data_IF_624148881994
#
_entry.id   IF_624148881994
#
_cell.length_a   1.000
_cell.length_b   1.000
_cell.length_c   1.000
_cell.angle_alpha   90.00
_cell.angle_beta   90.00
_cell.angle_gamma   90.00
#
_symmetry.space_group_name_H-M   'P 1'
#
loop_
_entity.id
_entity.type
_entity.pdbx_description
1 polymer ?
#
# COMPACT_ATOMS: atom_id res chain seq x y z
N UNK A 1 16.39 -9.64 -3.69
CA UNK A 1 15.28 -8.14 -3.65
C UNK A 1 15.70 -7.17 -2.97
N UNK A 2 14.99 -6.44 -2.71
CA UNK A 2 15.65 -4.65 -2.52
C UNK A 2 14.38 -4.68 -0.82
N UNK A 3 15.06 -4.84 0.30
CA UNK A 3 14.21 -4.99 1.49
C UNK A 3 14.58 -3.49 2.30
N UNK A 4 13.44 -2.75 2.38
CA UNK A 4 13.52 -1.13 2.94
C UNK A 4 13.53 -1.23 4.82
N UNK A 5 12.70 -2.11 5.01
CA UNK A 5 12.16 -2.43 6.29
C UNK A 5 11.45 -3.32 7.00
N UNK A 6 11.53 -3.56 8.11
CA UNK A 6 10.24 -4.26 8.55
C UNK A 6 10.18 -4.35 9.90
N UNK A 7 8.81 -4.62 10.49
CA UNK A 7 8.07 -4.25 11.56
C UNK A 7 7.25 -4.74 12.01
N UNK A 8 6.92 -4.78 13.43
CA UNK A 8 5.98 -5.43 14.02
C UNK A 8 4.67 -4.21 14.34
N UNK A 9 3.35 -4.04 13.90
CA UNK A 9 2.84 -3.20 14.76
C UNK A 9 1.49 -3.49 14.18
N UNK A 10 0.35 -2.43 14.34
CA UNK A 10 -1.17 -2.49 14.10
C UNK A 10 -1.28 -1.50 12.63
N UNK A 11 -2.14 -2.47 11.41
CA UNK A 11 -2.01 -1.87 10.63
C UNK A 11 -3.32 -0.96 10.52
N UNK A 12 -2.76 0.53 10.06
CA UNK A 12 -3.38 1.60 10.27
C UNK A 12 -4.36 2.36 9.04
N UNK A 13 -4.88 1.43 8.29
CA UNK A 13 -5.59 1.98 7.32
C UNK A 13 -6.68 0.94 6.88
N UNK A 14 -7.82 1.56 6.36
CA UNK A 14 -8.82 0.38 5.38
C UNK A 14 -9.10 -0.52 6.17
N UNK A 15 -10.09 -1.49 5.50
CA UNK A 15 -10.77 -2.63 6.04
C UNK A 15 -10.24 -3.32 7.15
N UNK A 16 -9.07 -3.34 7.30
CA UNK A 16 -8.32 -3.82 8.49
C UNK A 16 -7.33 -3.41 9.51
N UNK A 17 -7.88 -2.06 9.27
CA UNK A 17 -7.84 -0.96 11.07
C UNK A 17 -7.47 -1.41 11.64
N UNK A 18 -6.66 -1.48 12.93
CA UNK A 18 -6.59 -2.29 13.97
C UNK A 18 -5.89 -3.75 14.19
N UNK A 19 -5.71 -4.04 12.97
CA UNK A 19 -5.10 -5.74 13.22
C UNK A 19 -4.06 -5.62 13.24
N UNK A 20 -3.26 -6.82 14.34
CA UNK A 20 -2.07 -6.54 14.63
C UNK A 20 -1.40 -7.29 13.08
N UNK A 21 -0.27 -6.20 12.61
CA UNK A 21 0.71 -6.65 11.40
C UNK A 21 1.83 -6.25 11.23
N UNK A 22 2.69 -7.72 10.71
CA UNK A 22 4.12 -7.65 10.00
C UNK A 22 3.91 -6.86 9.30
N UNK A 23 4.71 -5.65 8.92
CA UNK A 23 5.07 -4.98 7.48
C UNK A 23 6.47 -5.28 7.11
N UNK A 24 6.41 -5.93 5.27
CA UNK A 24 7.36 -5.91 5.12
C UNK A 24 7.29 -4.90 3.95
N UNK A 25 8.50 -3.99 3.78
CA UNK A 25 8.29 -2.94 2.99
C UNK A 25 9.31 -2.99 1.79
N UNK A 26 8.81 -3.83 0.42
CA UNK A 26 10.20 -3.54 -0.43
C UNK A 26 10.46 -2.42 -1.47
N UNK A 27 11.87 -2.39 -1.96
CA UNK A 27 11.87 -0.71 -2.70
C UNK A 27 11.78 -1.11 -4.52
N UNK A 28 11.09 -0.18 -4.68
CA UNK A 28 11.24 -0.06 -5.87
C UNK A 28 9.59 0.26 -6.25
N UNK A 29 9.14 1.69 -6.92
CA UNK A 29 7.70 1.67 -7.65
C UNK A 29 7.77 1.78 -9.06
N UNK A 30 6.56 1.86 -10.10
CA UNK A 30 6.38 2.35 -11.21
C UNK A 30 5.92 3.73 -11.18
N UNK A 31 5.16 4.34 -10.34
CA UNK A 31 5.47 5.26 -10.39
C UNK A 31 6.17 6.53 -9.18
N UNK A 32 6.21 7.74 -9.24
CA UNK A 32 6.85 8.76 -8.42
C UNK A 32 6.13 9.37 -7.41
N UNK A 33 4.45 9.72 -7.92
CA UNK A 33 3.82 10.32 -7.46
C UNK A 33 4.10 11.69 -6.68
N UNK A 34 5.05 12.42 -7.15
CA UNK A 34 5.27 14.24 -7.15
C UNK A 34 4.14 15.09 -6.60
N UNK A 35 3.28 14.78 -6.93
CA UNK A 35 1.95 15.78 -6.95
C UNK A 35 1.48 15.54 -5.02
N UNK A 36 2.13 14.19 -4.48
CA UNK A 36 1.85 14.48 -2.85
C UNK A 36 2.60 15.34 -1.62
N UNK A 37 3.81 16.22 -2.62
CA UNK A 37 4.26 17.19 -2.30
C UNK A 37 5.43 16.64 -0.98
N UNK A 38 5.97 15.36 -1.07
CA UNK A 38 7.14 14.87 0.22
C UNK A 38 8.49 15.59 -0.28
N UNK A 39 8.63 16.57 0.75
CA UNK A 39 10.19 16.59 0.15
C UNK A 39 11.60 16.07 1.08
N UNK A 40 12.23 15.13 0.66
CA UNK A 40 12.99 14.47 1.29
C UNK A 40 14.46 14.29 0.72
N UNK A 41 16.10 15.14 1.66
CA UNK A 41 17.04 14.78 0.56
C UNK A 41 17.46 13.95 0.90
N UNK A 42 18.01 13.59 -0.04
CA UNK A 42 18.53 11.90 0.41
C UNK A 42 19.99 11.61 0.30
N UNK A 43 20.34 10.57 0.74
CA UNK A 43 22.28 10.66 1.24
C UNK A 43 23.25 11.35 0.88
N UNK A 44 22.89 11.06 -1.15
CA UNK A 44 23.74 11.85 -1.92
C UNK A 44 23.54 12.81 -2.01
N UNK A 45 22.78 13.45 -1.18
CA UNK A 45 22.15 15.40 -1.35
C UNK A 45 21.56 15.37 -2.55
N UNK A 46 20.70 14.11 -3.33
CA UNK A 46 19.55 14.64 -4.14
C UNK A 46 18.63 15.18 -3.50
N UNK A 47 17.84 16.36 -4.02
CA UNK A 47 16.53 16.85 -3.21
C UNK A 47 15.55 15.49 -4.21
N UNK A 48 14.48 14.69 -3.38
CA UNK A 48 13.50 14.17 -3.80
C UNK A 48 12.06 14.77 -3.86
N UNK A 49 11.21 14.65 -4.83
CA UNK A 49 9.69 14.89 -4.30
C UNK A 49 8.91 13.38 -4.30
N UNK A 50 8.02 13.40 -3.48
CA UNK A 50 7.35 11.93 -3.71
C UNK A 50 6.07 11.98 -2.99
N UNK A 51 5.64 10.59 -2.76
CA UNK A 51 4.45 10.16 -1.53
C UNK A 51 5.20 9.95 -0.21
N UNK A 52 4.80 10.00 0.83
CA UNK A 52 5.00 9.47 2.23
C UNK A 52 5.87 8.22 1.98
N UNK A 53 5.95 7.59 1.19
CA UNK A 53 6.71 5.85 1.08
C UNK A 53 7.94 6.29 0.29
N UNK A 54 8.42 7.57 -0.13
CA UNK A 54 9.43 8.12 -1.07
C UNK A 54 10.28 7.05 -0.65
N UNK A 55 10.90 6.87 0.27
CA UNK A 55 12.22 5.90 0.51
C UNK A 55 12.21 4.65 -0.26
N UNK A 56 11.16 4.19 0.06
CA UNK A 56 10.77 2.69 -0.87
C UNK A 56 10.72 2.87 -1.98
N UNK A 57 10.14 4.05 -2.84
CA UNK A 57 9.70 4.20 -4.30
C UNK A 57 11.10 4.69 -4.76
N UNK A 58 11.83 5.67 -3.87
CA UNK A 58 12.93 5.83 -5.29
C UNK A 58 13.94 4.97 -4.64
N UNK A 59 14.31 4.20 -3.86
CA UNK A 59 14.62 3.07 -2.98
C UNK A 59 16.45 3.18 -3.34
N UNK A 60 16.50 3.74 -4.63
CA UNK A 60 18.20 3.85 -5.43
C UNK A 60 19.00 4.86 -5.13
N UNK A 61 18.12 5.64 -4.55
CA UNK A 61 18.49 7.38 -3.86
C UNK A 61 19.01 7.10 -2.08
N UNK A 62 18.70 5.41 -1.86
CA UNK A 62 18.97 5.21 -0.34
C UNK A 62 19.65 4.07 0.50
N UNK A 63 19.85 3.78 1.44
CA UNK A 63 20.78 2.38 1.56
C UNK A 63 19.37 0.96 1.59
N UNK A 64 19.99 0.59 1.48
CA UNK A 64 18.58 -1.26 1.16
C UNK A 64 19.25 -2.38 1.45
N UNK A 65 18.93 -3.01 2.24
CA UNK A 65 19.62 -4.55 2.45
C UNK A 65 19.00 -5.24 0.97
N UNK A 66 20.33 -6.41 0.32
CA UNK A 66 19.32 -7.14 -0.33
C UNK A 66 19.08 -8.28 0.33
N UNK A 67 18.08 -9.23 0.02
CA UNK A 67 17.64 -10.04 0.54
C UNK A 67 16.87 -11.03 -0.04
N UNK A 68 16.92 -12.53 0.75
CA UNK A 68 16.45 -13.73 -0.09
C UNK A 68 15.42 -14.56 0.32
N UNK A 69 14.51 -15.33 -0.04
CA UNK A 69 13.95 -15.84 1.02
C UNK A 69 13.95 -16.61 2.69
N UNK A 70 15.35 -17.01 2.67
CA UNK A 70 16.19 -17.34 3.83
C UNK A 70 16.11 -16.69 4.89
N UNK A 71 16.13 -15.41 4.53
CA UNK A 71 16.74 -13.98 5.36
C UNK A 71 14.92 -13.30 5.77
N UNK A 72 13.94 -13.22 4.85
CA UNK A 72 12.72 -13.26 4.44
C UNK A 72 11.59 -14.06 5.95
N UNK A 73 11.92 -14.99 5.14
CA UNK A 73 11.59 -16.15 6.28
C UNK A 73 12.32 -16.02 7.90
N UNK A 74 13.53 -15.56 8.21
CA UNK A 74 13.85 -15.75 9.76
C UNK A 74 13.33 -14.66 10.27
N UNK A 75 12.84 -13.45 9.38
CA UNK A 75 12.56 -12.38 9.84
C UNK A 75 10.85 -12.28 10.03
N UNK A 76 9.57 -13.13 9.63
CA UNK A 76 8.97 -13.69 9.77
C UNK A 76 8.58 -14.35 11.26
N UNK A 77 9.32 -15.48 11.16
CA UNK A 77 10.10 -15.89 12.79
C UNK A 77 10.50 -15.54 13.82
N UNK A 78 11.20 -14.06 13.85
CA UNK A 78 11.69 -13.49 14.88
C UNK A 78 10.42 -12.56 15.47
N UNK A 79 10.07 -12.22 14.73
CA UNK A 79 8.61 -11.25 15.22
C UNK A 79 7.74 -11.98 16.04
N UNK A 80 7.70 -13.19 16.03
CA UNK A 80 6.66 -14.68 17.29
C UNK A 80 5.56 -13.62 17.33
N UNK A 81 4.90 -13.44 16.20
CA UNK A 81 3.38 -13.04 16.24
C UNK A 81 2.55 -13.81 15.33
N UNK A 82 2.63 -15.21 15.56
CA UNK A 82 1.64 -15.45 14.86
C UNK A 82 0.35 -15.30 14.06
N UNK A 83 -0.75 -14.39 14.47
CA UNK A 83 -2.02 -14.25 15.03
C UNK A 83 -2.02 -12.66 13.80
N UNK A 84 -0.27 -12.06 13.78
CA UNK A 84 -0.40 -10.89 13.27
C UNK A 84 -0.31 -11.42 11.16
N UNK A 85 -1.59 -10.54 10.64
CA UNK A 85 -1.55 -10.60 9.10
C UNK A 85 -0.32 -10.29 8.87
N UNK A 86 0.28 -10.75 7.44
CA UNK A 86 1.47 -10.10 6.53
C UNK A 86 1.57 -9.22 6.05
N UNK A 87 1.95 -7.84 5.97
CA UNK A 87 1.79 -6.87 5.06
C UNK A 87 2.30 -6.52 4.07
N UNK A 88 2.55 -6.85 2.47
CA UNK A 88 3.37 -7.00 2.04
C UNK A 88 3.47 -5.05 0.93
N UNK A 89 4.16 -4.36 1.69
CA UNK A 89 4.02 -3.27 0.94
C UNK A 89 5.33 -2.58 0.21
N UNK A 90 5.69 -1.28 0.08
CA UNK A 90 6.53 -0.52 -0.38
C UNK A 90 6.78 0.61 -1.31
N UNK A 91 7.31 0.57 -2.12
CA UNK A 91 6.59 1.37 -3.45
C UNK A 91 5.55 0.46 -4.05
N UNK A 92 5.97 -0.56 -4.98
CA UNK A 92 4.69 -1.65 -5.50
C UNK A 92 5.23 -2.98 -5.15
N UNK A 93 4.38 -3.42 -3.90
CA UNK A 93 5.17 -5.07 -4.32
C UNK A 93 5.38 -6.21 -5.17
N UNK A 94 4.00 -5.96 -6.32
CA UNK A 94 3.95 -6.54 -7.35
C UNK A 94 5.18 -6.50 -8.52
N UNK A 95 5.89 -5.39 -8.44
CA UNK A 95 7.11 -5.60 -9.50
C UNK A 95 8.17 -6.92 -8.77
N UNK A 96 7.99 -7.68 -7.62
CA UNK A 96 8.55 -8.86 -6.91
C UNK A 96 8.52 -10.24 -7.81
N UNK A 97 6.70 -10.37 -8.29
CA UNK A 97 6.18 -10.88 -8.35
C UNK A 97 6.43 -12.30 -9.49
N UNK A 98 7.98 -11.66 -10.14
CA UNK A 98 8.68 -12.32 -11.33
C UNK A 98 10.01 -13.10 -10.27
N UNK A 99 10.53 -12.96 -9.39
CA UNK A 99 11.89 -12.60 -8.34
C UNK A 99 11.47 -14.28 -7.94
N UNK A 100 12.43 -15.51 -7.90
CA UNK A 100 12.60 -16.73 -7.24
C UNK A 100 12.29 -16.84 -5.89
N UNK A 101 12.94 -15.46 -5.24
CA UNK A 101 12.62 -15.85 -3.32
C UNK A 101 11.59 -15.16 -3.44
N UNK A 102 10.80 -14.22 -4.13
CA UNK A 102 9.68 -13.42 -3.60
C UNK A 102 8.33 -14.18 -3.82
N UNK A 103 8.67 -15.49 -5.06
CA UNK A 103 7.63 -16.74 -5.22
C UNK A 103 7.56 -17.50 -4.00
N UNK A 104 8.89 -17.91 -3.53
CA UNK A 104 8.99 -19.13 -2.48
C UNK A 104 8.76 -18.22 -0.97
N UNK A 105 9.01 -17.13 -1.34
CA UNK A 105 8.55 -16.55 0.08
C UNK A 105 7.13 -16.30 0.45
N UNK A 106 6.32 -15.77 -0.52
CA UNK A 106 4.90 -15.89 -0.85
C UNK A 106 4.19 -17.70 -0.62
N UNK A 107 4.79 -18.86 -1.06
CA UNK A 107 3.84 -19.68 -0.75
C UNK A 107 4.68 -20.03 -0.10
N UNK A 108 5.87 -20.22 1.33
CA UNK A 108 5.85 -19.71 2.44
C UNK A 108 4.97 -19.29 3.55
N UNK A 109 4.81 -18.04 2.96
CA UNK A 109 3.52 -17.47 3.86
C UNK A 109 2.31 -18.08 3.59
N UNK A 110 1.96 -18.99 2.59
CA UNK A 110 0.39 -19.23 2.20
C UNK A 110 0.13 -21.12 2.79
N UNK A 111 1.30 -22.12 2.96
CA UNK A 111 1.53 -22.97 3.73
C UNK A 111 1.59 -22.99 5.31
N UNK A 112 1.85 -21.64 5.67
CA UNK A 112 1.77 -21.31 7.20
C UNK A 112 0.46 -20.77 7.54
N UNK A 113 -0.30 -20.77 6.58
CA UNK A 113 -1.76 -20.30 6.84
C UNK A 113 -1.64 -19.06 7.39
N UNK A 114 -0.94 -18.15 6.73
CA UNK A 114 -0.77 -16.81 7.49
C UNK A 114 -1.72 -15.74 6.56
N UNK A 115 -2.68 -14.72 7.05
CA UNK A 115 -3.33 -14.22 6.27
C UNK A 115 -2.55 -12.87 5.56
N UNK A 116 -2.15 -12.80 4.02
CA UNK A 116 -0.95 -12.14 3.51
C UNK A 116 -1.78 -10.81 2.95
N UNK A 117 -1.67 -9.47 2.91
CA UNK A 117 -2.19 -8.32 2.59
C UNK A 117 -1.01 -7.55 1.65
N UNK A 118 -1.13 -7.40 0.14
CA UNK A 118 -0.78 -6.41 -0.47
C UNK A 118 -1.32 -5.04 -0.33
N UNK A 119 -0.40 -4.23 -0.26
CA UNK A 119 -0.80 -2.65 -0.15
C UNK A 119 0.11 -2.36 -1.72
N UNK A 120 -0.72 -2.05 -3.25
CA UNK A 120 -0.51 -2.32 -4.07
C UNK A 120 -1.34 -0.56 -4.58
N UNK A 121 -0.69 -0.29 -5.63
CA UNK A 121 -1.02 0.55 -6.56
C UNK A 121 -2.13 0.37 -7.53
N UNK A 122 -2.20 -0.95 -7.99
CA UNK A 122 -3.01 -1.41 -8.82
C UNK A 122 -2.64 -1.22 -10.11
N UNK A 123 -1.93 -0.50 -10.17
CA UNK A 123 -1.19 -0.96 -11.92
C UNK A 123 -0.53 -2.00 -12.67
N UNK A 124 0.06 -2.50 -11.49
CA UNK A 124 0.81 -4.28 -12.02
C UNK A 124 -0.18 -5.16 -12.21
N UNK A 125 -0.62 -6.12 -12.70
CA UNK A 125 -1.85 -7.09 -13.22
C UNK A 125 -0.70 -8.36 -12.69
N UNK A 126 -1.66 -8.62 -11.78
CA UNK A 126 -0.36 -10.61 -10.67
C UNK A 126 -0.94 -11.29 -11.36
N UNK A 127 0.21 -11.97 -12.23
CA UNK A 127 0.41 -13.27 -12.32
C UNK A 127 -0.39 -14.21 -11.47
N UNK A 128 -1.41 -14.37 -11.84
CA UNK A 128 -2.11 -15.71 -11.00
C UNK A 128 -1.79 -16.83 -11.52
N UNK A 129 -1.42 -17.34 -12.63
CA UNK A 129 -0.75 -18.69 -13.75
C UNK A 129 0.28 -18.78 -12.81
N UNK A 130 1.56 -18.15 -12.95
CA UNK A 130 2.72 -18.90 -12.36
C UNK A 130 2.88 -18.56 -10.76
N UNK A 131 2.15 -17.47 -10.31
CA UNK A 131 1.92 -17.38 -8.91
C UNK A 131 0.64 -17.69 -8.11
N UNK A 132 0.25 -19.23 -8.32
CA UNK A 132 -1.40 -18.86 -7.49
C UNK A 132 -1.37 -18.89 -6.14
N UNK A 133 -0.49 -18.39 -5.38
CA UNK A 133 -0.56 -18.03 -4.33
C UNK A 133 -0.95 -16.97 -4.18
N UNK A 134 -1.08 -16.26 -5.07
CA UNK A 134 -1.91 -14.78 -4.71
C UNK A 134 -3.35 -14.73 -5.04
N UNK A 135 -3.78 -15.92 -5.53
CA UNK A 135 -5.24 -16.28 -5.23
C UNK A 135 -5.58 -16.71 -3.64
N UNK A 136 -4.84 -16.77 -2.78
CA UNK A 136 -4.96 -16.82 -1.37
C UNK A 136 -4.86 -15.23 -0.57
N UNK A 137 -4.17 -14.18 -1.20
CA UNK A 137 -4.34 -13.12 -0.34
C UNK A 137 -5.37 -11.87 -0.87
N UNK A 138 -5.14 -10.59 0.25
CA UNK A 138 -6.15 -9.84 0.34
C UNK A 138 -5.14 -8.77 -0.26
N UNK A 139 -5.99 -7.53 -1.39
CA UNK A 139 -5.66 -6.67 -2.02
C UNK A 139 -6.22 -4.96 -1.55
N UNK A 140 -4.93 -3.98 -0.30
CA UNK A 140 -5.51 -3.02 -0.38
C UNK A 140 -5.10 -2.40 -1.57
N UNK A 141 -5.83 -1.64 -2.47
CA UNK A 141 -5.40 -0.86 -3.65
C UNK A 141 -5.72 0.46 -3.51
N UNK A 142 -4.74 1.22 -3.41
CA UNK A 142 -3.97 2.32 -3.41
C UNK A 142 -3.89 3.22 -4.73
N UNK A 143 -5.11 3.11 -5.49
CA UNK A 143 -5.29 3.91 -6.90
C UNK A 143 -5.30 4.98 -6.78
N UNK A 144 -4.24 5.58 -7.51
CA UNK A 144 -3.52 7.08 -7.27
C UNK A 144 -4.70 7.47 -8.13
N UNK A 145 -4.91 9.09 -7.45
CA UNK A 145 -5.96 9.78 -8.19
C UNK A 145 -5.15 10.82 -9.30
N UNK A 146 -5.58 12.04 -9.75
CA UNK A 146 -5.02 13.29 -9.98
C UNK A 146 -3.63 14.24 -9.36
N UNK A 147 -4.68 13.95 -7.83
CA UNK A 147 -3.59 14.90 -7.12
C UNK A 147 -1.93 14.03 -6.52
N UNK A 148 -2.16 13.21 -7.06
CA UNK A 148 -0.71 12.16 -7.56
C UNK A 148 0.12 13.00 -8.29
N UNK A 149 -0.16 13.77 -9.31
CA UNK A 149 0.90 14.40 -10.49
C UNK A 149 1.13 13.19 -11.66
N UNK A 150 0.52 12.16 -11.23
CA UNK A 150 0.89 10.69 -12.26
C UNK A 150 -0.60 10.83 -13.58
N UNK A 151 -0.41 10.70 -14.29
CA UNK A 151 -1.00 10.45 -15.78
C UNK A 151 -1.95 9.19 -15.68
N UNK A 152 -3.41 9.82 -16.48
CA UNK A 152 -4.56 8.74 -16.12
C UNK A 152 -3.91 7.63 -16.51
N UNK A 153 -2.82 7.18 -17.69
CA UNK A 153 -2.40 6.26 -18.25
C UNK A 153 -2.01 5.62 -17.21
N UNK A 154 -0.86 6.25 -16.50
CA UNK A 154 0.00 5.50 -15.69
C UNK A 154 -0.28 5.21 -14.40
N UNK A 155 -1.21 5.67 -14.23
CA UNK A 155 -2.65 5.18 -12.48
C UNK A 155 -3.37 4.20 -12.59
N UNK A 156 -4.28 3.92 -13.77
CA UNK A 156 -4.95 3.48 -13.84
C UNK A 156 -5.17 2.40 -15.38
N UNK A 157 -4.58 0.76 -14.65
CA UNK A 157 -5.01 -0.33 -15.34
C UNK A 157 -6.23 -0.95 -15.02
N UNK A 158 -7.51 -0.84 -16.16
CA UNK A 158 -8.51 -1.54 -15.78
C UNK A 158 -8.11 -3.00 -16.02
N UNK A 159 -7.17 -3.95 -16.75
CA UNK A 159 -6.77 -5.28 -16.35
C UNK A 159 -6.26 -5.77 -15.59
N UNK A 160 -5.26 -4.87 -14.69
CA UNK A 160 -5.00 -5.53 -13.36
C UNK A 160 -6.12 -5.03 -12.60
N UNK A 161 -6.89 -4.09 -12.09
CA UNK A 161 -8.06 -4.05 -11.27
C UNK A 161 -9.40 -5.23 -11.21
N UNK A 162 -9.53 -5.26 -12.85
CA UNK A 162 -10.06 -6.07 -12.82
C UNK A 162 -9.52 -7.91 -12.22
N UNK A 163 -8.64 -7.77 -13.05
CA UNK A 163 -8.13 -9.59 -12.54
C UNK A 163 -7.99 -9.83 -10.86
N UNK A 164 -7.28 -8.66 -10.38
CA UNK A 164 -7.22 -8.34 -8.91
C UNK A 164 -8.63 -9.11 -8.09
N UNK A 165 -9.52 -8.47 -8.63
CA UNK A 165 -10.65 -8.49 -7.69
C UNK A 165 -11.59 -10.03 -8.20
N UNK A 166 -11.54 -10.15 -9.69
CA UNK A 166 -11.57 -11.60 -9.84
C UNK A 166 -11.17 -12.79 -9.37
N UNK A 167 -9.81 -12.75 -9.05
CA UNK A 167 -8.96 -13.99 -8.46
C UNK A 167 -8.00 -13.97 -7.39
N UNK A 168 -8.20 -12.62 -6.66
CA UNK A 168 -7.68 -12.72 -5.39
C UNK A 168 -8.95 -13.06 -4.02
N UNK A 169 -8.41 -13.18 -3.07
CA UNK A 169 -8.99 -13.99 -1.93
C UNK A 169 -10.32 -12.86 -1.70
N UNK A 170 -9.79 -11.37 -2.08
CA UNK A 170 -10.23 -10.31 -1.65
C UNK A 170 -9.64 -9.15 -2.13
N UNK A 171 -10.52 -8.12 -2.21
CA UNK A 171 -9.76 -6.84 -2.58
C UNK A 171 -10.80 -5.70 -2.33
N UNK A 172 -9.84 -4.72 -2.21
CA UNK A 172 -10.74 -2.90 -1.56
C UNK A 172 -9.93 -1.90 -1.85
N UNK A 173 -10.56 -1.12 -2.00
CA UNK A 173 -9.91 0.04 -2.66
C UNK A 173 -10.05 1.60 -1.19
N UNK A 174 -8.78 1.85 -1.03
CA UNK A 174 -8.61 2.63 -0.22
C UNK A 174 -7.73 4.29 -0.62
N UNK A 175 -8.29 5.36 -0.83
CA UNK A 175 -8.22 6.44 -1.46
C UNK A 175 -7.76 7.47 -0.33
N UNK A 176 -6.55 8.28 -0.72
CA UNK A 176 -6.08 9.13 0.29
C UNK A 176 -6.80 10.53 -0.12
N UNK A 177 -7.26 11.36 0.47
CA UNK A 177 -8.27 12.54 0.14
C UNK A 177 -7.87 14.04 0.53
N UNK A 178 -8.03 14.70 0.17
CA UNK A 178 -7.77 16.25 0.80
C UNK A 178 -9.26 16.83 1.14
N UNK A 179 -9.96 16.24 0.95
CA UNK A 179 -11.36 16.55 1.25
C UNK A 179 -12.23 17.70 0.20
N UNK A 180 -11.57 18.01 -1.26
CA UNK A 180 -12.27 18.26 -2.46
C UNK A 180 -12.90 17.72 -3.37
N UNK A 181 -14.05 18.36 -3.73
CA UNK A 181 -15.18 17.08 -4.26
C UNK A 181 -15.37 16.49 -5.99
N UNK A 182 -14.09 16.87 -6.46
CA UNK A 182 -13.57 16.54 -7.68
C UNK A 182 -12.69 15.14 -7.33
N UNK A 183 -11.78 14.39 -6.23
CA UNK A 183 -11.78 13.82 -5.93
C UNK A 183 -13.07 12.33 -5.98
N UNK A 184 -14.09 12.70 -5.56
CA UNK A 184 -15.18 11.86 -5.42
C UNK A 184 -15.75 10.96 -6.96
N UNK A 185 -15.18 12.33 -7.86
CA UNK A 185 -15.32 11.62 -9.27
C UNK A 185 -14.97 11.07 -9.85
N UNK A 186 -13.41 10.72 -9.79
CA UNK A 186 -12.60 10.19 -10.36
C UNK A 186 -12.86 8.75 -9.91
N UNK A 187 -13.29 8.64 -8.38
CA UNK A 187 -13.35 7.50 -7.54
C UNK A 187 -14.50 7.08 -8.07
N UNK A 188 -15.48 7.26 -8.30
CA UNK A 188 -16.58 6.70 -9.23
C UNK A 188 -16.28 6.37 -10.65
N UNK A 189 -15.16 7.59 -11.89
CA UNK A 189 -14.89 6.49 -12.28
C UNK A 189 -14.04 5.10 -12.59
N UNK A 190 -13.19 5.42 -11.41
CA UNK A 190 -12.26 3.79 -10.94
C UNK A 190 -13.41 3.06 -11.11
N UNK A 191 -15.07 3.17 -10.11
CA UNK A 191 -15.56 1.85 -9.34
C UNK A 191 -16.46 1.74 -11.00
N UNK A 192 -16.66 2.55 -11.59
CA UNK A 192 -16.89 2.41 -13.40
C UNK A 192 -15.90 0.96 -13.84
N UNK A 193 -15.02 1.28 -13.61
CA UNK A 193 -14.07 0.30 -14.22
C UNK A 193 -14.25 -1.33 -13.70
N UNK A 194 -14.44 -1.27 -12.63
CA UNK A 194 -13.76 -2.25 -11.15
C UNK A 194 -14.85 -1.96 -10.11
N UNK A 195 -15.70 -2.42 -9.66
CA UNK A 195 -16.90 -1.81 -8.43
C UNK A 195 -16.18 -2.80 -7.19
N UNK A 196 -16.28 -2.76 -6.47
CA UNK A 196 -15.40 -2.60 -5.27
C UNK A 196 -15.68 -2.06 -3.53
N UNK A 197 -15.55 -2.72 -2.40
CA UNK A 197 -15.81 -1.74 -1.42
C UNK A 197 -14.86 -0.58 -1.11
N UNK A 198 -15.07 0.69 -0.89
CA UNK A 198 -14.54 2.16 -0.48
C UNK A 198 -13.85 1.71 0.08
N UNK A 199 -12.86 2.12 1.00
CA UNK A 199 -12.43 3.30 2.50
C UNK A 199 -11.95 4.46 2.21
N UNK A 200 -12.07 5.68 2.35
CA UNK A 200 -12.06 6.99 2.29
C UNK A 200 -11.16 7.33 3.53
N UNK A 201 -9.63 7.74 3.33
CA UNK A 201 -8.78 8.28 4.12
C UNK A 201 -8.80 9.83 4.57
N UNK A 202 -8.43 10.01 5.16
CA UNK A 202 -7.83 11.80 5.32
C UNK A 202 -6.25 12.06 4.38
N UNK A 203 -5.72 12.96 4.07
CA UNK A 203 -4.70 13.32 3.64
C UNK A 203 -3.77 14.50 5.02
N UNK A 204 -2.53 13.51 5.21
CA UNK A 204 -1.90 13.97 5.88
C UNK A 204 -0.85 12.99 6.91
N UNK A 205 0.54 13.76 6.74
CA UNK A 205 1.50 13.07 7.61
C UNK A 205 1.78 13.40 9.04
N UNK A 206 0.88 14.33 9.56
CA UNK A 206 1.27 14.78 11.17
C UNK A 206 -0.55 14.02 11.57
N UNK A 207 -0.54 14.43 12.73
CA UNK A 207 -1.89 14.61 13.74
C UNK A 207 -2.15 15.74 13.49
N UNK A 208 -1.74 16.81 13.46
CA UNK A 208 -2.09 18.20 13.27
C UNK A 208 -3.02 17.99 11.49
N UNK A 209 -2.08 17.88 10.53
CA UNK A 209 -2.52 17.61 9.33
C UNK A 209 -4.12 17.13 8.91
N UNK A 210 -3.80 15.73 10.12
CA UNK A 210 -4.89 14.78 9.73
C UNK A 210 -6.74 15.83 10.53
N UNK A 211 -6.10 16.39 11.08
CA UNK A 211 -7.44 17.22 12.04
C UNK A 211 -7.61 18.29 11.04
N UNK A 212 -7.49 18.57 9.83
CA UNK A 212 -7.74 19.26 9.35
C UNK A 212 -8.68 18.85 8.27
N UNK A 213 -8.23 17.33 7.62
CA UNK A 213 -8.91 16.64 6.79
C UNK A 213 -10.14 15.52 7.36
N UNK A 214 -9.67 14.90 8.14
CA UNK A 214 -10.46 13.99 8.86
C UNK A 214 -11.98 13.90 8.70
N UNK A 215 -12.36 15.40 9.18
CA UNK A 215 -14.00 15.60 9.42
C UNK A 215 -14.51 15.47 7.89
N UNK A 216 -13.88 16.53 7.30
CA UNK A 216 -14.10 16.84 5.68
C UNK A 216 -14.10 15.27 4.85
N UNK A 217 -13.01 14.35 4.98
CA UNK A 217 -13.02 13.17 4.53
C UNK A 217 -14.11 12.07 5.02
N UNK A 218 -14.70 12.24 6.48
CA UNK A 218 -15.50 11.42 7.00
C UNK A 218 -17.04 11.72 6.24
N UNK A 219 -17.31 13.46 6.26
CA UNK A 219 -18.45 13.60 6.14
C UNK A 219 -18.31 13.21 4.08
N UNK A 220 -17.57 13.44 3.19
CA UNK A 220 -17.78 12.81 2.47
C UNK A 220 -18.29 11.16 1.80
N UNK A 221 -17.13 10.53 3.01
CA UNK A 221 -17.48 8.84 3.30
C UNK A 221 -19.05 8.63 3.36
N UNK A 222 -19.83 9.48 4.30
CA UNK A 222 -21.02 9.49 4.66
C UNK A 222 -22.28 9.96 3.46
N UNK A 223 -21.72 10.77 2.77
CA UNK A 223 -22.73 11.42 1.60
C UNK A 223 -22.59 10.51 0.26
N UNK A 224 -21.77 10.20 0.56
CA UNK A 224 -21.46 9.17 -1.17
C UNK A 224 -21.71 7.92 -0.59
N UNK A 225 -21.12 7.23 0.74
CA UNK A 225 -21.88 6.24 1.04
C UNK A 225 -20.82 4.89 0.88
N UNK A 226 -19.72 5.73 1.00
CA UNK A 226 -18.36 4.84 1.54
C UNK A 226 -17.90 5.03 2.73
N UNK A 227 -16.77 3.85 3.40
CA UNK A 227 -16.65 3.59 4.27
C UNK A 227 -15.49 4.89 4.69
N UNK A 228 -15.31 5.14 5.52
CA UNK A 228 -14.49 6.09 6.19
C UNK A 228 -12.83 5.00 7.13
N UNK A 229 -11.84 5.22 6.82
CA UNK A 229 -10.55 4.67 7.81
C UNK A 229 -9.80 6.08 8.12
N UNK A 230 -9.24 6.02 9.30
CA UNK A 230 -8.69 7.32 9.89
C UNK A 230 -7.20 6.36 9.35
N UNK A 231 -6.32 7.44 9.51
CA UNK A 231 -4.80 6.93 9.52
C UNK A 231 -4.10 6.39 11.10
N UNK A 232 -4.60 5.65 11.83
CA UNK A 232 -4.37 5.23 13.00
C UNK A 232 -2.53 5.26 13.52
N UNK A 233 -2.54 4.74 12.90
CA UNK A 233 -0.65 4.95 13.03
C UNK A 233 -0.17 6.46 12.94
N UNK A 234 -0.72 7.21 11.95
CA UNK A 234 -0.30 8.76 12.41
C UNK A 234 -1.02 9.11 14.15
N UNK A 235 -2.21 8.73 13.89
CA UNK A 235 -2.92 9.35 15.02
C UNK A 235 -1.93 8.60 16.54
N UNK A 236 -1.64 7.40 16.67
CA UNK A 236 -1.14 7.36 17.90
C UNK A 236 0.48 7.65 18.21
N UNK A 237 0.89 7.60 17.01
CA UNK A 237 2.94 7.72 17.08
C UNK A 237 3.40 8.88 16.24
N UNK A 238 2.19 9.74 15.59
CA UNK A 238 2.40 11.08 14.55
C UNK A 238 3.54 10.63 13.17
N UNK A 239 4.51 11.42 12.82
CA UNK A 239 5.28 10.58 11.96
C UNK A 239 6.66 10.06 12.15
N UNK A 240 6.49 9.16 13.25
CA UNK A 240 7.18 8.41 13.60
C UNK A 240 7.30 6.91 12.55
N UNK A 241 8.78 6.61 12.32
CA UNK A 241 8.96 5.46 11.34
C UNK A 241 8.99 4.19 12.20
N UNK A 242 8.79 3.23 11.17
CA UNK A 242 8.72 1.59 12.08
C UNK A 242 7.87 1.24 13.05
N UNK A 243 6.57 1.84 13.49
CA UNK A 243 5.57 1.89 14.14
C UNK A 243 4.61 1.28 13.70
#
# INVERSE_FOLDING_TARGET
>A
MKLIEHFLSIQGEGAYAGRLAIFVRFGGCNLRCAGFGVHLKAPNAKELIGCDTIKAAQCENFDFKDTNFSELKNIIKSHNAPNAIIVLSGGEPLLHQKNTDFKDFLRFLVEQNRQVHFESNGTIEPDFNTLPELKNCYFALSVKLENSGESKEKRINARALKSIFANSKGAFYKFVLSGESDEIREIKEILAIQNGGVWLMPLGASKNELEITAAKVAGLAIKHGFNYSDRIHIRLWDNKEGV
#
